data_IF_393008053348
#
_entry.id   IF_393008053348
#
_cell.length_a   1.000
_cell.length_b   1.000
_cell.length_c   1.000
_cell.angle_alpha   90.00
_cell.angle_beta   90.00
_cell.angle_gamma   90.00
#
_symmetry.space_group_name_H-M   'P 1'
#
loop_
_entity.id
_entity.type
_entity.pdbx_description
1 polymer ?
#
# COMPACT_ATOMS: atom_id res chain seq x y z
N UNK A 1 -0.72 -24.52 -5.51
CA UNK A 1 -1.87 -23.53 -6.52
C UNK A 1 -1.85 -22.01 -5.76
N UNK A 2 -1.99 -22.08 -4.34
CA UNK A 2 -1.87 -20.40 -4.52
C UNK A 2 -0.95 -19.50 -4.23
N UNK A 3 0.13 -20.37 -3.62
CA UNK A 3 1.85 -19.65 -4.15
C UNK A 3 2.27 -19.61 -4.84
N UNK A 4 1.57 -20.43 -6.23
CA UNK A 4 1.97 -19.75 -7.79
C UNK A 4 1.29 -19.17 -8.19
N UNK A 5 -0.40 -18.77 -8.16
CA UNK A 5 -0.88 -17.78 -8.30
C UNK A 5 -0.21 -16.71 -7.66
N UNK A 6 0.24 -16.32 -6.51
CA UNK A 6 0.63 -15.38 -5.74
C UNK A 6 1.86 -14.85 -6.59
N UNK A 7 3.06 -16.11 -6.99
CA UNK A 7 3.62 -15.64 -7.82
C UNK A 7 3.47 -15.52 -9.19
N UNK A 8 2.46 -15.83 -9.73
CA UNK A 8 2.60 -15.35 -11.10
C UNK A 8 3.31 -14.08 -11.60
N UNK A 9 3.25 -13.88 -13.03
CA UNK A 9 3.60 -12.63 -13.43
C UNK A 9 2.49 -11.48 -13.33
N UNK A 10 1.16 -12.07 -13.29
CA UNK A 10 0.55 -10.96 -13.09
C UNK A 10 -0.38 -10.69 -11.08
N UNK A 11 0.21 -11.68 -10.38
CA UNK A 11 0.09 -10.84 -9.14
C UNK A 11 1.38 -10.72 -8.00
N UNK A 12 2.52 -11.27 -8.64
CA UNK A 12 3.85 -11.29 -8.16
C UNK A 12 4.47 -9.92 -7.48
N UNK A 13 3.86 -8.61 -8.07
CA UNK A 13 3.77 -7.33 -7.29
C UNK A 13 2.49 -7.38 -6.47
N UNK A 14 1.85 -7.84 -6.17
CA UNK A 14 0.26 -7.65 -5.73
C UNK A 14 -0.28 -8.39 -4.50
N UNK A 15 -0.22 -7.60 -3.72
CA UNK A 15 -0.56 -7.78 -2.29
C UNK A 15 -2.01 -9.00 -2.19
N UNK A 16 -2.07 -9.89 -1.13
CA UNK A 16 -3.29 -10.69 -1.28
C UNK A 16 -4.50 -9.64 -0.84
N UNK A 17 -4.48 -8.57 -0.23
CA UNK A 17 -5.59 -7.96 -0.09
C UNK A 17 -6.59 -7.00 -1.69
N UNK A 18 -5.20 -7.48 -2.79
CA UNK A 18 -5.99 -6.41 -4.42
C UNK A 18 -6.21 -8.08 -5.06
N UNK A 19 -5.26 -9.42 -4.79
CA UNK A 19 -5.45 -10.25 -5.63
C UNK A 19 -6.94 -11.31 -5.04
N UNK A 20 -7.07 -11.02 -3.78
CA UNK A 20 -8.65 -11.75 -3.79
C UNK A 20 -9.80 -10.99 -4.12
N UNK A 21 -10.28 -9.51 -4.17
CA UNK A 21 -10.82 -8.89 -5.14
C UNK A 21 -10.87 -8.93 -6.58
N UNK A 22 -10.02 -8.53 -7.24
CA UNK A 22 -9.45 -9.36 -8.71
C UNK A 22 -10.11 -10.60 -9.56
N UNK A 23 -9.40 -11.76 -8.59
CA UNK A 23 -9.94 -13.10 -8.61
C UNK A 23 -11.57 -13.16 -8.33
N UNK A 24 -12.11 -12.40 -7.36
CA UNK A 24 -13.63 -12.64 -6.94
C UNK A 24 -14.24 -11.47 -8.15
N UNK A 25 -13.71 -10.55 -8.80
CA UNK A 25 -14.51 -10.19 -10.05
C UNK A 25 -14.30 -10.65 -11.33
N UNK A 26 -13.33 -11.53 -11.41
CA UNK A 26 -13.48 -12.86 -12.29
C UNK A 26 -14.16 -14.08 -12.16
N UNK A 27 -14.74 -14.00 -11.01
CA UNK A 27 -15.79 -15.13 -10.78
C UNK A 27 -14.79 -16.39 -10.28
N UNK A 28 -13.60 -16.09 -9.99
CA UNK A 28 -12.56 -16.78 -9.50
C UNK A 28 -12.48 -16.88 -8.00
N UNK A 29 -12.89 -18.18 -6.99
CA UNK A 29 -12.61 -18.41 -6.04
C UNK A 29 -11.55 -19.17 -5.22
N UNK A 30 -10.30 -18.71 -5.21
CA UNK A 30 -8.80 -19.48 -4.71
C UNK A 30 -8.91 -20.07 -3.48
N UNK A 31 -8.90 -18.61 -2.57
CA UNK A 31 -8.90 -18.73 -0.97
C UNK A 31 -9.34 -17.51 -0.34
N UNK A 32 -9.46 -17.44 0.71
CA UNK A 32 -9.49 -16.26 1.34
C UNK A 32 -8.67 -15.46 2.06
N UNK A 33 -8.21 -14.39 2.15
CA UNK A 33 -7.27 -13.26 2.01
C UNK A 33 -6.24 -14.06 3.23
N UNK A 34 -7.53 -14.10 4.43
CA UNK A 34 -6.13 -15.07 5.43
C UNK A 34 -5.68 -16.06 5.20
N UNK A 35 -6.46 -16.74 4.22
CA UNK A 35 -5.41 -18.22 3.63
C UNK A 35 -4.57 -17.98 3.10
N UNK A 36 -4.77 -16.86 1.92
CA UNK A 36 -3.33 -16.67 1.74
C UNK A 36 -2.65 -15.71 1.87
N UNK A 37 -2.46 -15.22 2.91
CA UNK A 37 -1.59 -14.59 4.05
C UNK A 37 -0.68 -15.08 4.89
N UNK A 38 -1.71 -16.54 5.36
CA UNK A 38 -1.39 -17.79 6.09
C UNK A 38 -0.07 -18.75 5.32
N UNK A 39 -0.48 -18.29 3.98
CA UNK A 39 0.18 -19.56 2.56
C UNK A 39 1.92 -18.57 2.49
N UNK A 40 2.09 -17.76 2.30
CA UNK A 40 2.89 -16.50 2.12
C UNK A 40 3.35 -16.54 3.13
N UNK A 41 2.85 -16.40 4.26
CA UNK A 41 4.28 -16.61 5.75
C UNK A 41 4.50 -18.05 5.86
N UNK A 42 4.28 -18.91 5.42
CA UNK A 42 5.01 -20.50 5.29
C UNK A 42 6.08 -20.54 4.25
N UNK A 43 5.90 -19.47 3.34
CA UNK A 43 6.62 -19.65 2.38
C UNK A 43 7.73 -18.18 2.32
N UNK A 44 7.58 -17.76 3.52
CA UNK A 44 8.59 -16.40 4.18
C UNK A 44 8.55 -15.87 2.89
N UNK A 45 7.26 -15.19 1.93
CA UNK A 45 7.27 -14.73 1.12
C UNK A 45 5.72 -13.41 1.31
N UNK A 46 6.16 -12.82 2.73
CA UNK A 46 5.15 -11.40 3.43
C UNK A 46 5.93 -10.21 3.05
N UNK A 47 7.37 -10.29 2.38
CA UNK A 47 8.06 -9.55 1.91
C UNK A 47 7.19 -7.72 1.13
N UNK A 48 7.94 -6.99 1.16
CA UNK A 48 7.51 -5.97 -0.16
C UNK A 48 7.23 -6.74 -1.24
N UNK A 49 5.49 -6.74 -1.30
CA UNK A 49 4.99 -6.92 -3.35
C UNK A 49 4.93 -5.78 -3.29
N UNK A 50 5.42 -5.40 -5.08
CA UNK A 50 5.70 -4.14 -5.54
C UNK A 50 6.57 -2.94 -5.34
N UNK A 51 6.35 -1.56 -5.83
CA UNK A 51 7.17 -0.29 -6.20
C UNK A 51 7.42 -0.03 -4.80
N UNK A 52 6.69 -0.23 -3.69
CA UNK A 52 6.87 0.55 -2.37
C UNK A 52 8.12 0.74 -2.09
N UNK A 53 8.98 1.51 -1.88
CA UNK A 53 10.00 1.81 -1.12
C UNK A 53 10.40 1.49 0.22
N UNK A 54 11.19 0.88 0.69
CA UNK A 54 11.13 0.45 1.78
C UNK A 54 11.17 1.76 2.90
N UNK A 55 10.50 1.78 4.20
CA UNK A 55 10.36 2.68 4.75
C UNK A 55 11.52 2.98 5.40
N UNK A 56 11.83 4.55 4.74
CA UNK A 56 13.25 4.93 5.70
C UNK A 56 12.69 6.19 6.66
N UNK A 57 13.51 5.99 7.45
CA UNK A 57 13.37 6.36 9.19
C UNK A 57 14.07 8.28 8.78
N UNK A 58 13.05 9.00 8.51
CA UNK A 58 13.20 10.58 8.20
C UNK A 58 13.43 10.96 9.28
N UNK A 59 14.49 11.76 9.81
CA UNK A 59 14.42 13.16 10.43
C UNK A 59 13.17 14.15 10.90
N UNK A 60 12.46 14.26 12.03
CA UNK A 60 11.31 14.87 12.32
C UNK A 60 11.69 16.25 11.67
N UNK A 61 10.79 16.98 10.67
CA UNK A 61 10.87 18.31 9.97
C UNK A 61 10.98 19.00 10.82
N UNK A 62 11.88 20.06 10.21
CA UNK A 62 12.26 21.53 11.43
C UNK A 62 10.89 22.24 11.48
N UNK A 63 10.68 22.54 13.26
CA UNK A 63 9.89 23.01 13.57
C UNK A 63 10.06 24.85 13.46
N UNK A 64 8.91 25.43 13.35
CA UNK A 64 9.17 27.07 13.30
C UNK A 64 8.17 27.21 14.23
N UNK A 65 8.55 28.29 15.53
CA UNK A 65 7.29 28.97 16.42
C UNK A 65 7.61 30.26 16.19
N UNK A 66 6.42 30.77 15.61
CA UNK A 66 6.38 32.77 15.41
C UNK A 66 6.09 32.83 17.41
N UNK A 67 7.51 33.66 17.59
CA UNK A 67 7.38 34.99 18.73
C UNK A 67 6.56 36.40 18.58
N UNK A 68 6.62 36.47 16.96
CA UNK A 68 5.94 38.07 16.81
C UNK A 68 5.46 37.86 15.07
N UNK A 69 4.16 38.42 14.87
CA UNK A 69 3.75 38.93 13.71
C UNK A 69 4.82 38.45 12.37
N UNK A 70 4.30 37.95 11.51
CA UNK A 70 4.77 37.84 10.01
C UNK A 70 6.34 36.86 10.41
N UNK A 71 6.21 36.36 11.11
CA UNK A 71 8.23 35.32 11.22
C UNK A 71 7.41 33.76 10.47
N UNK A 72 6.60 33.36 10.31
CA UNK A 72 6.05 31.92 9.82
C UNK A 72 4.53 32.25 8.84
N UNK A 73 5.06 31.98 7.72
CA UNK A 73 4.15 31.76 6.20
C UNK A 73 3.98 30.65 6.31
N UNK A 74 2.80 30.04 6.17
CA UNK A 74 2.04 28.58 6.06
C UNK A 74 1.15 28.89 4.53
N UNK A 75 1.25 27.83 4.14
CA UNK A 75 0.05 28.08 2.93
C UNK A 75 -0.48 26.62 2.53
N UNK A 76 -1.38 26.36 2.60
CA UNK A 76 -1.96 25.21 1.94
C UNK A 76 -2.74 25.27 0.81
N UNK A 77 -2.62 24.12 0.06
CA UNK A 77 -3.15 24.02 -1.38
C UNK A 77 -4.59 22.99 -1.17
N UNK A 78 -6.13 23.62 -1.64
CA UNK A 78 -6.87 22.86 -1.93
C UNK A 78 -6.86 22.24 -3.08
N UNK A 79 -7.28 20.97 -3.66
CA UNK A 79 -7.44 20.24 -4.62
C UNK A 79 -9.16 20.67 -5.18
N UNK A 80 -9.62 20.97 -6.48
CA UNK A 80 -10.81 20.98 -6.36
C UNK A 80 -11.96 20.09 -6.83
N UNK A 81 -12.92 20.24 -6.20
CA UNK A 81 -13.84 18.53 -6.19
C UNK A 81 -14.64 18.52 -7.70
N UNK A 82 -14.35 17.62 -7.81
CA UNK A 82 -14.96 17.05 -9.76
C UNK A 82 -16.59 17.22 -8.92
N UNK A 83 -17.59 17.90 -9.59
CA UNK A 83 -18.65 17.59 -10.14
C UNK A 83 -18.94 16.32 -11.08
N UNK A 84 -19.71 14.91 -10.13
CA UNK A 84 -19.99 13.99 -11.23
C UNK A 84 -20.77 14.35 -12.29
#
# INVERSE_FOLDING_TARGET
MILSVCNSPRFSSVPPSQIVPILSDEGCYLASESTMYRVLRQAHQLQHRGRAAKAVRKAKPTSFTATAPNQVWVSDISVPQQAA
#
